data_IF_511146285860
#
_entry.id   IF_511146285860
#
_cell.length_a   1.000
_cell.length_b   1.000
_cell.length_c   1.000
_cell.angle_alpha   90.00
_cell.angle_beta   90.00
_cell.angle_gamma   90.00
#
_symmetry.space_group_name_H-M   'P 1'
#
loop_
_entity.id
_entity.type
_entity.pdbx_description
1 polymer ?
#
# COMPACT_ATOMS: atom_id res chain seq x y z
N UNK A 1 -17.32 6.18 -9.18
CA UNK A 1 -16.58 5.24 -8.42
C UNK A 1 -15.18 5.05 -8.52
N UNK A 2 -14.37 5.27 -7.63
CA UNK A 2 -13.22 5.33 -8.24
C UNK A 2 -12.54 3.78 -7.80
N UNK A 3 -11.98 2.95 -8.77
CA UNK A 3 -11.42 1.66 -8.64
C UNK A 3 -10.49 1.80 -7.85
N UNK A 4 -9.63 2.94 -7.99
CA UNK A 4 -8.30 2.86 -7.51
C UNK A 4 -8.42 3.03 -5.62
N UNK A 5 -8.96 2.36 -4.85
CA UNK A 5 -9.18 2.18 -3.62
C UNK A 5 -8.52 0.78 -2.93
N UNK A 6 -8.09 0.09 -4.23
CA UNK A 6 -7.99 -1.22 -3.71
C UNK A 6 -6.47 -1.90 -3.47
N UNK A 7 -5.62 -0.73 -3.52
CA UNK A 7 -3.91 -1.20 -3.40
C UNK A 7 -3.17 -0.54 -2.12
N UNK A 8 -4.23 -0.08 -1.57
CA UNK A 8 -3.31 0.44 -0.59
C UNK A 8 -3.51 -1.11 1.09
N UNK A 9 -2.29 -1.46 1.39
CA UNK A 9 -2.21 -2.04 1.98
C UNK A 9 -3.03 -1.73 3.71
N UNK A 10 -4.06 -1.66 4.54
CA UNK A 10 -4.43 -0.97 6.16
C UNK A 10 -3.69 -2.32 6.54
N UNK A 11 -2.91 -1.95 7.62
CA UNK A 11 -2.56 -3.05 8.60
C UNK A 11 -3.69 -3.13 9.52
N UNK A 12 -4.50 -2.83 10.19
CA UNK A 12 -5.87 -2.25 10.74
C UNK A 12 -6.29 -4.21 10.22
N UNK A 13 -6.84 -3.79 8.33
CA UNK A 13 -7.59 -4.44 7.91
C UNK A 13 -6.70 -6.29 7.87
N UNK A 14 -5.77 -5.81 7.84
CA UNK A 14 -4.87 -7.53 7.56
C UNK A 14 -4.53 -8.28 8.91
N UNK A 15 -4.32 -7.40 9.68
CA UNK A 15 -4.55 -7.69 11.40
C UNK A 15 -6.06 -8.72 11.48
N UNK A 16 -7.00 -7.71 11.45
CA UNK A 16 -8.49 -8.17 11.38
C UNK A 16 -8.51 -9.31 10.98
N UNK A 17 -7.92 -9.14 9.60
CA UNK A 17 -8.50 -10.44 8.87
C UNK A 17 -7.55 -11.72 8.85
N UNK A 18 -6.74 -11.46 10.01
CA UNK A 18 -5.83 -12.72 10.15
C UNK A 18 -6.14 -13.26 11.18
N UNK A 19 -6.91 -12.30 12.01
CA UNK A 19 -7.93 -12.86 13.11
C UNK A 19 -9.35 -13.37 12.73
N UNK A 20 -9.59 -13.02 11.63
CA UNK A 20 -11.19 -14.18 11.08
C UNK A 20 -12.39 -12.88 11.42
N UNK A 21 -11.71 -11.75 12.32
CA UNK A 21 -12.92 -10.96 12.44
C UNK A 21 -13.87 -9.84 11.55
N UNK A 22 -14.54 -9.68 11.43
CA UNK A 22 -15.48 -8.96 10.71
C UNK A 22 -15.75 -7.40 11.62
N UNK A 23 -15.71 -6.49 10.53
CA UNK A 23 -15.32 -4.85 11.13
C UNK A 23 -16.27 -4.97 12.41
N UNK A 24 -17.23 -4.99 11.96
CA UNK A 24 -18.30 -5.02 13.25
C UNK A 24 -17.88 -5.57 14.69
N UNK A 25 -17.52 -7.11 14.60
CA UNK A 25 -16.47 -7.46 15.33
C UNK A 25 -15.70 -7.18 16.39
N UNK A 26 -14.85 -6.19 14.91
CA UNK A 26 -13.52 -5.30 15.66
C UNK A 26 -13.98 -4.42 16.35
N UNK A 27 -15.03 -3.85 16.04
CA UNK A 27 -15.84 -2.43 16.24
C UNK A 27 -16.18 -2.79 17.85
N UNK A 28 -16.97 -3.71 18.12
CA UNK A 28 -17.26 -3.88 19.43
C UNK A 28 -16.41 -4.31 20.50
N UNK A 29 -15.36 -5.07 19.96
CA UNK A 29 -14.30 -5.32 20.65
C UNK A 29 -13.53 -4.04 21.57
N UNK A 30 -13.36 -2.98 20.37
CA UNK A 30 -12.67 -1.57 20.78
C UNK A 30 -13.39 -0.40 21.48
N UNK A 31 -14.96 -1.10 20.98
CA UNK A 31 -15.71 0.39 21.71
C UNK A 31 -16.32 0.95 20.67
N UNK A 32 -16.23 0.93 19.30
CA UNK A 32 -16.58 2.20 18.27
C UNK A 32 -17.34 1.25 17.00
N UNK A 33 -18.24 1.82 16.06
CA UNK A 33 -19.00 1.73 15.22
C UNK A 33 -18.30 0.68 14.21
N UNK A 34 -19.00 0.06 13.54
CA UNK A 34 -18.23 -0.90 12.07
C UNK A 34 -17.96 0.36 11.36
N UNK A 35 -18.63 1.68 10.95
CA UNK A 35 -18.20 2.61 9.99
C UNK A 35 -17.07 2.75 10.67
N UNK A 36 -17.07 3.24 11.56
CA UNK A 36 -15.65 3.74 12.41
C UNK A 36 -14.52 3.08 12.06
N UNK A 37 -14.40 1.73 12.33
CA UNK A 37 -13.51 0.66 11.46
C UNK A 37 -13.40 0.60 10.43
N UNK A 38 -14.08 0.56 9.14
CA UNK A 38 -14.34 0.61 8.05
C UNK A 38 -13.64 2.53 7.59
N UNK A 39 -13.48 3.29 8.14
CA UNK A 39 -12.92 4.74 7.88
C UNK A 39 -11.50 4.06 8.32
N UNK A 40 -11.14 3.52 9.18
CA UNK A 40 -9.52 3.39 9.62
C UNK A 40 -9.00 2.36 8.67
N UNK A 41 -10.03 1.45 7.54
CA UNK A 41 -9.32 0.32 7.16
C UNK A 41 -9.31 1.37 5.73
N UNK A 42 -9.84 1.91 5.38
CA UNK A 42 -9.97 2.92 4.13
C UNK A 42 -8.86 3.91 4.50
N UNK A 43 -8.08 3.81 4.78
CA UNK A 43 -6.85 5.36 5.30
C UNK A 43 -7.48 6.42 5.26
N UNK A 44 -9.01 6.86 6.41
CA UNK A 44 -9.21 7.97 6.60
C UNK A 44 -7.95 8.86 7.97
N UNK A 45 -7.48 9.74 7.68
CA UNK A 45 -6.62 10.12 8.98
C UNK A 45 -6.27 10.48 9.98
N UNK A 46 -7.81 10.02 10.30
CA UNK A 46 -7.72 10.84 11.94
C UNK A 46 -7.96 9.69 12.94
N UNK A 47 -6.96 8.94 13.23
CA UNK A 47 -7.42 7.68 14.41
C UNK A 47 -6.38 8.30 15.71
N UNK A 48 -7.43 8.36 16.78
CA UNK A 48 -6.44 9.24 18.30
C UNK A 48 -5.55 8.46 18.83
N UNK A 49 -4.70 9.14 18.89
CA UNK A 49 -3.96 8.37 20.15
C UNK A 49 -4.59 7.50 21.02
N UNK A 50 -5.71 7.65 21.76
CA UNK A 50 -6.44 6.60 22.72
C UNK A 50 -6.48 5.36 21.69
N UNK A 51 -6.84 5.36 20.34
CA UNK A 51 -8.04 4.56 19.72
C UNK A 51 -6.11 3.83 19.48
N UNK A 52 -5.69 3.99 18.59
CA UNK A 52 -4.27 3.33 17.84
C UNK A 52 -3.76 2.66 19.37
N UNK A 53 -3.57 2.81 20.78
CA UNK A 53 -3.20 2.44 22.18
C UNK A 53 -4.35 1.56 21.96
N UNK A 54 -5.70 1.76 22.10
CA UNK A 54 -6.59 0.41 21.85
C UNK A 54 -6.37 -0.69 20.72
N UNK A 55 -6.12 -0.13 19.80
CA UNK A 55 -6.02 -1.26 18.88
C UNK A 55 -4.21 -1.95 18.82
N UNK A 56 -3.54 -1.55 19.45
CA UNK A 56 -1.97 -1.90 19.85
C UNK A 56 -2.21 -2.95 20.87
N UNK A 57 -3.23 -3.09 21.76
CA UNK A 57 -3.03 -3.47 22.89
C UNK A 57 -4.32 -4.63 22.43
N UNK A 58 -4.87 -4.59 21.88
CA UNK A 58 -6.31 -5.58 20.91
C UNK A 58 -5.67 -6.70 19.93
N UNK A 59 -4.57 -5.99 19.22
CA UNK A 59 -3.60 -7.02 18.42
C UNK A 59 -2.10 -7.07 18.81
N UNK A 60 -2.02 -6.56 20.13
CA UNK A 60 -0.61 -7.23 20.67
C UNK A 60 0.67 -6.77 19.65
N UNK A 61 0.58 -5.46 18.78
CA UNK A 61 1.27 -5.09 18.36
C UNK A 61 1.87 -4.10 18.34
N UNK A 62 3.33 -3.07 17.76
CA UNK A 62 3.45 -1.70 18.49
C UNK A 62 2.77 -0.99 17.83
N UNK A 63 2.24 0.30 18.39
CA UNK A 63 1.39 1.42 17.90
C UNK A 63 2.05 1.91 16.74
N UNK A 64 3.30 1.67 16.36
CA UNK A 64 4.26 1.94 15.19
C UNK A 64 3.66 1.24 13.86
N UNK A 65 3.90 -0.51 14.13
CA UNK A 65 3.49 -1.25 12.99
C UNK A 65 2.24 -1.25 12.40
N UNK A 66 1.21 -0.22 13.31
CA UNK A 66 -0.26 -0.17 13.22
C UNK A 66 0.40 0.64 11.93
N UNK A 67 0.72 1.97 12.26
CA UNK A 67 0.78 3.14 11.61
C UNK A 67 1.82 2.88 10.50
N UNK A 68 2.85 2.13 10.67
CA UNK A 68 3.67 1.94 9.11
C UNK A 68 2.79 2.06 7.94
N UNK A 69 2.56 2.85 7.20
CA UNK A 69 2.70 3.25 5.96
C UNK A 69 3.31 2.60 5.20
N UNK A 70 3.55 1.10 4.88
CA UNK A 70 4.21 0.66 3.72
C UNK A 70 5.99 1.24 3.51
N UNK A 71 6.47 2.10 4.74
CA UNK A 71 8.14 2.20 5.14
C UNK A 71 9.15 1.11 4.68
N UNK A 72 9.14 -0.02 4.27
CA UNK A 72 9.54 -1.54 3.63
C UNK A 72 9.60 -0.77 2.38
N UNK A 73 8.31 -0.76 1.42
CA UNK A 73 8.15 -0.77 0.19
C UNK A 73 8.69 1.12 -0.45
N UNK A 74 8.47 1.80 0.68
CA UNK A 74 9.18 3.66 0.32
C UNK A 74 10.61 3.29 0.36
N UNK A 75 11.28 2.34 1.34
CA UNK A 75 12.49 2.15 1.21
C UNK A 75 13.33 1.57 0.43
N UNK A 76 12.57 0.57 -0.47
CA UNK A 76 13.14 -0.41 -1.31
C UNK A 76 12.77 0.46 -2.43
N UNK A 77 11.55 1.29 -2.72
CA UNK A 77 12.06 1.89 -4.03
C UNK A 77 13.26 3.02 -4.19
N UNK A 78 13.17 3.62 -2.78
CA UNK A 78 14.47 4.35 -2.86
C UNK A 78 15.55 3.82 -3.22
N UNK A 79 15.97 2.67 -2.35
CA UNK A 79 17.51 2.20 -3.38
C UNK A 79 17.19 1.28 -4.32
N UNK A 80 16.45 0.72 -4.58
CA UNK A 80 16.22 0.59 -6.26
C UNK A 80 16.35 1.83 -7.56
N UNK A 81 15.96 3.14 -6.63
CA UNK A 81 15.97 4.17 -7.86
C UNK A 81 17.41 4.70 -7.64
N UNK A 82 17.83 4.73 -6.22
CA UNK A 82 19.61 4.74 -6.06
C UNK A 82 20.23 4.08 -7.20
N UNK A 83 20.39 2.92 -7.02
CA UNK A 83 20.93 1.79 -7.86
C UNK A 83 20.69 1.80 -9.22
N UNK A 84 19.91 2.08 -9.57
CA UNK A 84 19.20 2.61 -10.79
C UNK A 84 20.17 3.53 -11.05
N UNK A 85 20.31 4.83 -10.85
CA UNK A 85 20.83 6.26 -11.17
C UNK A 85 21.98 6.30 -11.02
N UNK A 86 22.86 5.18 -9.83
CA UNK A 86 24.28 5.06 -10.21
C UNK A 86 24.93 4.14 -11.19
N UNK A 87 23.75 2.98 -11.70
CA UNK A 87 24.33 2.30 -12.64
C UNK A 87 24.16 3.38 -14.05
N UNK A 88 22.93 4.19 -14.00
CA UNK A 88 23.19 4.98 -15.16
C UNK A 88 24.12 6.16 -15.74
N UNK A 89 24.57 6.28 -14.29
CA UNK A 89 25.61 7.36 -14.89
C UNK A 89 26.76 7.32 -15.10
N UNK A 90 27.52 5.68 -14.81
CA UNK A 90 28.13 4.74 -15.14
C UNK A 90 28.43 4.11 -16.03
N UNK A 91 27.25 4.21 -17.58
CA UNK A 91 27.12 3.76 -18.29
C UNK A 91 27.42 4.79 -19.42
N UNK A 92 27.94 4.13 -20.64
CA UNK A 92 28.06 5.66 -21.66
C UNK A 92 27.01 6.13 -22.64
N UNK A 93 27.44 6.72 -23.27
CA UNK A 93 26.09 7.61 -24.08
C UNK A 93 24.82 6.12 -24.95
N UNK A 94 25.56 5.07 -25.56
CA UNK A 94 24.95 4.08 -26.43
C UNK A 94 24.28 3.23 -25.38
N UNK A 95 24.92 2.58 -24.53
CA UNK A 95 23.55 2.12 -23.42
C UNK A 95 22.91 2.71 -22.93
N UNK A 96 23.18 4.00 -22.16
CA UNK A 96 22.21 4.75 -22.05
C UNK A 96 20.74 4.84 -22.54
N UNK A 97 21.19 5.35 -24.03
CA UNK A 97 19.77 5.24 -25.17
C UNK A 97 19.07 3.76 -24.87
N UNK A 98 19.92 2.73 -25.03
CA UNK A 98 19.43 1.79 -24.99
C UNK A 98 18.75 1.38 -23.97
N UNK A 99 18.71 2.09 -22.57
CA UNK A 99 18.22 1.21 -21.58
C UNK A 99 16.88 2.45 -21.22
N UNK A 100 16.95 3.66 -21.80
CA UNK A 100 15.54 4.64 -22.41
C UNK A 100 14.71 4.03 -22.77
N UNK A 101 15.17 3.57 -24.07
CA UNK A 101 14.33 2.76 -25.12
C UNK A 101 13.53 2.00 -24.18
N UNK A 102 14.33 1.01 -23.90
CA UNK A 102 13.40 -0.39 -23.22
C UNK A 102 12.88 0.06 -21.81
N UNK A 103 12.97 0.80 -21.21
CA UNK A 103 12.00 1.55 -20.63
C UNK A 103 11.22 1.73 -21.09
N UNK A 104 10.81 2.69 -21.37
CA UNK A 104 9.78 3.47 -22.25
C UNK A 104 9.16 2.11 -23.21
N UNK A 105 9.55 1.12 -23.63
CA UNK A 105 8.67 -0.37 -24.18
C UNK A 105 7.95 -0.73 -23.25
N UNK A 106 8.63 -0.79 -21.96
CA UNK A 106 7.82 -1.91 -20.96
C UNK A 106 6.75 -0.71 -20.26
N UNK A 107 6.88 0.63 -20.81
CA UNK A 107 5.77 1.23 -19.59
C UNK A 107 4.48 1.12 -20.53
N UNK A 108 4.95 1.03 -22.13
CA UNK A 108 3.83 0.76 -22.78
C UNK A 108 3.17 -0.37 -22.97
N UNK A 109 3.85 -1.37 -22.87
CA UNK A 109 3.18 -2.54 -22.10
C UNK A 109 2.46 -3.09 -21.34
N UNK A 110 2.40 -2.16 -20.05
CA UNK A 110 1.83 -2.21 -18.82
C UNK A 110 0.63 -1.62 -19.19
N UNK A 111 0.41 -0.20 -19.97
CA UNK A 111 -1.06 0.42 -20.56
C UNK A 111 -1.69 -0.39 -21.05
N UNK A 112 -1.49 -1.35 -21.98
CA UNK A 112 -2.16 -2.10 -22.66
C UNK A 112 -2.99 -3.27 -21.97
N UNK A 113 -2.44 -3.96 -21.07
CA UNK A 113 -2.69 -4.88 -20.01
C UNK A 113 -3.58 -4.69 -19.05
N UNK A 114 -3.37 -3.32 -18.71
CA UNK A 114 -4.01 -3.01 -17.43
C UNK A 114 -6.05 -2.59 -18.60
N UNK A 115 -5.70 -2.01 -19.64
CA UNK A 115 -6.73 -1.51 -20.03
C UNK A 115 -7.60 -2.62 -20.30
N UNK A 116 -6.90 -3.67 -21.23
CA UNK A 116 -7.80 -4.96 -20.94
C UNK A 116 -8.29 -5.62 -20.01
N UNK A 117 -7.58 -5.91 -18.95
CA UNK A 117 -8.40 -6.13 -17.64
C UNK A 117 -9.35 -4.98 -17.21
N UNK A 118 -9.40 -4.00 -17.53
CA UNK A 118 -10.80 -3.17 -17.22
C UNK A 118 -12.46 -3.81 -18.25
N UNK A 119 -11.86 -3.92 -19.42
CA UNK A 119 -12.54 -4.16 -20.16
C UNK A 119 -13.67 -5.54 -19.78
N UNK A 120 -12.88 -6.10 -19.38
CA UNK A 120 -13.51 -7.85 -19.27
C UNK A 120 -13.75 -8.26 -17.96
N UNK A 121 -13.85 -7.03 -17.04
CA UNK A 121 -14.82 -7.03 -15.72
C UNK A 121 -16.12 -6.15 -16.03
N UNK A 122 -16.62 -6.31 -16.87
CA UNK A 122 -18.59 -6.06 -17.03
C UNK A 122 -19.54 -6.83 -16.55
#
# INVERSE_FOLDING_TARGET
MNIWRCILVNRIAELRKKLGLTQTRLGEEIGVSQQTISKYENGDENISGDMLLALSKFFRVPIDYILRKEEEQQQQEQNDRKEIMELYRDMDQYNRDTWIIIGKRLLGGQLHKYNENCILRK
#
